data_IF_837948700048
#
_entry.id   IF_837948700048
#
_cell.length_a   1.000
_cell.length_b   1.000
_cell.length_c   1.000
_cell.angle_alpha   90.00
_cell.angle_beta   90.00
_cell.angle_gamma   90.00
#
_symmetry.space_group_name_H-M   'P 1'
#
loop_
_entity.id
_entity.type
_entity.pdbx_description
1 polymer ?
#
# COMPACT_ATOMS: atom_id res chain seq x y z
N UNK A 1 13.68 -15.63 -30.83
CA UNK A 1 13.10 -14.25 -31.52
C UNK A 1 11.93 -14.39 -32.09
N UNK A 2 11.18 -14.28 -30.71
CA UNK A 2 9.70 -14.04 -30.92
C UNK A 2 9.48 -12.41 -30.72
N UNK A 3 8.94 -11.65 -31.07
CA UNK A 3 8.73 -10.20 -31.00
C UNK A 3 7.43 -10.13 -30.52
N UNK A 4 7.58 -9.22 -29.47
CA UNK A 4 6.51 -9.05 -28.29
C UNK A 4 5.54 -7.96 -29.41
N UNK A 5 4.52 -8.30 -29.58
CA UNK A 5 3.27 -7.61 -30.65
C UNK A 5 2.48 -7.14 -29.24
N UNK A 6 2.60 -6.92 -28.17
CA UNK A 6 1.84 -6.32 -27.11
C UNK A 6 2.35 -5.45 -26.05
N UNK A 7 3.21 -4.99 -26.08
CA UNK A 7 3.70 -3.51 -25.76
C UNK A 7 3.47 -2.14 -26.36
N UNK A 8 2.23 -2.31 -26.89
CA UNK A 8 2.11 -0.92 -27.05
C UNK A 8 0.43 -0.18 -26.47
N UNK A 9 0.66 0.88 -25.84
CA UNK A 9 -0.79 1.26 -25.23
C UNK A 9 -1.26 2.16 -25.93
N UNK A 10 -0.63 2.56 -27.35
CA UNK A 10 -1.54 3.41 -27.92
C UNK A 10 -0.95 4.95 -28.40
N UNK A 11 -2.16 5.80 -28.19
CA UNK A 11 -1.63 7.35 -27.83
C UNK A 11 -1.76 8.24 -26.78
N UNK A 12 -1.47 8.45 -26.22
CA UNK A 12 -1.85 9.25 -25.08
C UNK A 12 -1.65 10.73 -25.23
N UNK A 13 -2.44 11.39 -24.67
CA UNK A 13 -3.02 12.89 -24.34
C UNK A 13 -1.83 13.44 -23.55
N UNK A 14 -1.08 14.75 -24.08
CA UNK A 14 -0.32 15.50 -23.85
C UNK A 14 -0.90 17.25 -23.35
N UNK A 15 -1.24 17.12 -21.76
CA UNK A 15 -2.17 18.97 -21.73
C UNK A 15 -1.52 19.78 -20.66
N UNK A 16 -1.57 21.02 -21.02
CA UNK A 16 -1.92 21.37 -19.24
C UNK A 16 -2.94 21.93 -19.01
N UNK A 17 -2.87 21.62 -17.29
CA UNK A 17 -3.54 21.92 -16.31
C UNK A 17 -3.15 22.64 -15.12
N UNK A 18 -3.83 23.77 -14.57
CA UNK A 18 -3.59 24.92 -14.12
C UNK A 18 -1.43 25.13 -13.77
N UNK A 19 -1.15 25.07 -14.85
CA UNK A 19 0.41 24.83 -14.80
C UNK A 19 1.06 23.38 -14.85
N UNK A 20 0.58 22.87 -14.89
CA UNK A 20 1.00 21.39 -14.72
C UNK A 20 0.95 20.64 -15.97
N UNK A 21 2.02 20.09 -16.85
CA UNK A 21 1.93 19.18 -17.83
C UNK A 21 1.22 18.16 -17.37
N UNK A 22 0.15 17.17 -17.96
CA UNK A 22 -0.21 15.74 -17.61
C UNK A 22 -0.35 14.92 -18.78
N UNK A 23 0.35 13.80 -18.76
CA UNK A 23 0.27 12.51 -19.51
C UNK A 23 -0.81 11.37 -18.91
N UNK A 24 -2.57 11.59 -19.45
CA UNK A 24 -3.27 10.45 -19.66
C UNK A 24 -3.72 9.74 -21.17
N UNK A 25 -4.37 9.13 -20.42
CA UNK A 25 -5.36 8.44 -21.28
C UNK A 25 -6.79 8.88 -22.10
N UNK A 26 -7.24 9.64 -20.70
CA UNK A 26 -8.38 10.48 -20.36
C UNK A 26 -8.49 11.32 -19.44
N UNK A 27 -9.80 12.41 -19.44
CA UNK A 27 -9.23 13.28 -18.29
C UNK A 27 -9.41 12.75 -16.60
N UNK A 28 -9.01 13.69 -16.38
CA UNK A 28 -8.76 13.78 -14.52
C UNK A 28 -10.13 14.06 -14.08
N UNK A 29 -10.90 13.57 -13.35
CA UNK A 29 -11.52 13.84 -12.04
C UNK A 29 -10.46 13.99 -10.54
N UNK A 30 -10.88 14.29 -9.46
CA UNK A 30 -10.04 14.11 -8.38
C UNK A 30 -9.28 13.23 -8.13
N UNK A 31 -8.33 12.45 -7.65
CA UNK A 31 -7.10 11.44 -7.43
C UNK A 31 -8.78 10.52 -6.76
N UNK A 32 -9.21 9.35 -6.95
CA UNK A 32 -10.39 8.44 -6.21
C UNK A 32 -9.19 7.49 -5.53
N UNK A 33 -9.45 6.71 -4.65
CA UNK A 33 -8.85 5.92 -3.62
C UNK A 33 -8.31 4.88 -4.15
N UNK A 34 -8.41 4.19 -5.48
CA UNK A 34 -7.59 3.49 -6.50
C UNK A 34 -6.83 4.00 -7.05
N UNK A 35 -6.48 5.42 -7.11
CA UNK A 35 -4.75 5.93 -7.40
C UNK A 35 -3.86 5.81 -6.73
N UNK A 36 -2.53 5.27 -6.50
CA UNK A 36 -1.82 5.31 -5.99
C UNK A 36 -0.65 6.23 -6.90
N UNK A 37 -0.48 7.44 -5.30
CA UNK A 37 0.80 8.64 -6.01
C UNK A 37 2.12 8.29 -5.92
N UNK A 38 2.79 8.13 -6.95
CA UNK A 38 4.43 8.18 -6.37
C UNK A 38 4.88 9.32 -6.46
N UNK A 39 5.74 10.25 -5.34
CA UNK A 39 6.59 11.16 -5.96
C UNK A 39 7.98 10.73 -6.64
N UNK A 40 7.97 11.51 -8.41
CA UNK A 40 9.02 11.30 -8.79
C UNK A 40 9.56 12.77 -9.24
N UNK A 41 11.20 12.78 -9.91
CA UNK A 41 11.86 13.47 -10.05
C UNK A 41 10.82 14.61 -11.56
N UNK A 42 10.79 15.85 -10.98
CA UNK A 42 9.77 16.72 -11.94
C UNK A 42 8.58 16.19 -12.00
N UNK A 43 7.94 15.64 -11.26
CA UNK A 43 6.79 15.13 -10.96
C UNK A 43 5.77 14.00 -10.16
N UNK A 44 4.51 13.46 -10.60
CA UNK A 44 3.71 12.98 -9.37
C UNK A 44 3.28 11.63 -10.38
N UNK A 45 3.68 10.23 -10.31
CA UNK A 45 3.24 9.32 -11.39
C UNK A 45 1.45 8.49 -10.51
N UNK A 46 0.89 8.65 -10.91
CA UNK A 46 -0.76 8.55 -10.36
C UNK A 46 -0.33 6.69 -11.25
N UNK A 47 -0.73 5.28 -10.29
CA UNK A 47 -0.77 4.15 -10.50
C UNK A 47 -2.69 4.13 -10.55
N UNK A 48 -3.42 3.17 -11.29
CA UNK A 48 -4.72 2.35 -10.94
C UNK A 48 -4.48 1.07 -10.45
N UNK A 49 -4.32 1.10 -9.18
CA UNK A 49 -4.84 0.21 -8.58
C UNK A 49 -5.45 -1.25 -8.45
N UNK A 50 -6.49 -0.78 -9.15
CA UNK A 50 -7.78 -1.49 -10.16
C UNK A 50 -7.64 -2.09 -11.00
N UNK A 51 -6.74 -1.58 -11.96
CA UNK A 51 -6.06 -2.33 -13.23
C UNK A 51 -4.34 -1.45 -13.80
N UNK A 52 -3.36 -2.25 -12.47
CA UNK A 52 -1.77 -1.75 -12.76
C UNK A 52 -1.22 -2.08 -14.33
N UNK A 53 -2.58 -2.47 -15.11
CA UNK A 53 -1.86 -2.92 -16.47
C UNK A 53 -1.99 -1.74 -17.25
N UNK A 54 -3.09 -0.77 -16.96
CA UNK A 54 -3.26 0.49 -17.45
C UNK A 54 -2.05 1.66 -17.62
N UNK A 55 -2.07 2.93 -18.26
CA UNK A 55 -0.96 3.54 -18.51
C UNK A 55 -1.34 4.31 -17.72
N UNK A 56 0.04 4.43 -16.73
CA UNK A 56 0.02 5.30 -15.64
C UNK A 56 -0.50 7.02 -16.40
N UNK A 57 -0.71 7.32 -15.42
CA UNK A 57 -1.10 9.24 -15.36
C UNK A 57 0.02 10.08 -15.05
N UNK A 58 0.49 10.99 -15.37
CA UNK A 58 1.53 11.62 -14.53
C UNK A 58 0.75 13.05 -14.98
N UNK A 59 1.38 13.77 -13.92
CA UNK A 59 1.29 15.40 -13.11
C UNK A 59 2.80 15.60 -13.45
N UNK A 60 3.54 16.44 -14.36
CA UNK A 60 4.72 17.33 -14.55
C UNK A 60 4.55 18.70 -13.51
N UNK A 61 5.79 18.81 -12.96
CA UNK A 61 6.46 19.63 -12.85
C UNK A 61 7.08 20.74 -13.09
N UNK A 62 8.03 19.69 -13.64
CA UNK A 62 9.35 20.04 -14.06
C UNK A 62 9.62 19.05 -15.54
N UNK A 63 8.86 19.11 -16.27
CA UNK A 63 8.79 17.91 -17.89
C UNK A 63 10.91 17.87 -17.81
N UNK A 64 11.68 18.74 -17.50
CA UNK A 64 13.22 18.55 -17.98
C UNK A 64 13.76 17.67 -17.03
N UNK A 65 13.52 17.22 -15.82
CA UNK A 65 13.81 16.27 -14.88
C UNK A 65 13.14 15.33 -15.39
N UNK A 66 11.94 15.28 -15.33
CA UNK A 66 11.21 14.12 -16.10
C UNK A 66 11.71 13.49 -16.96
N UNK A 67 12.51 13.82 -17.71
CA UNK A 67 12.71 13.15 -19.32
C UNK A 67 13.19 11.86 -19.08
N UNK A 68 14.34 11.68 -18.62
CA UNK A 68 14.96 10.24 -18.40
C UNK A 68 13.59 9.48 -17.94
N UNK A 69 13.27 9.28 -16.61
CA UNK A 69 12.03 8.58 -16.14
C UNK A 69 11.26 8.17 -17.14
N UNK A 70 10.47 9.56 -17.84
CA UNK A 70 9.89 9.14 -18.88
C UNK A 70 9.65 8.47 -20.51
N UNK A 71 10.98 8.68 -20.53
CA UNK A 71 11.40 7.64 -21.51
C UNK A 71 11.40 6.30 -21.01
N UNK A 72 11.97 6.08 -19.85
CA UNK A 72 11.75 4.47 -18.93
C UNK A 72 10.30 4.26 -18.94
N UNK A 73 9.76 4.91 -18.86
CA UNK A 73 8.19 4.60 -18.37
C UNK A 73 7.28 4.39 -19.76
N UNK A 74 7.51 5.36 -20.25
CA UNK A 74 6.27 5.51 -22.26
C UNK A 74 6.99 5.82 -23.03
N UNK A 75 8.29 5.26 -22.97
CA UNK A 75 9.63 5.14 -24.21
C UNK A 75 9.56 6.57 -24.79
N UNK A 76 10.95 6.67 -25.80
CA UNK A 76 11.22 8.26 -26.50
C UNK A 76 10.21 8.58 -27.14
N UNK A 77 9.20 8.58 -27.86
CA UNK A 77 8.26 9.33 -28.63
C UNK A 77 7.77 10.07 -27.76
N UNK A 78 7.25 9.35 -26.50
CA UNK A 78 6.10 10.42 -25.45
C UNK A 78 7.46 11.31 -24.56
N UNK A 79 8.35 10.76 -24.51
CA UNK A 79 9.27 11.71 -23.43
C UNK A 79 9.41 13.04 -24.30
N UNK A 80 9.95 12.67 -25.98
CA UNK A 80 10.72 13.93 -26.86
C UNK A 80 9.35 14.82 -26.93
N UNK A 81 7.83 14.02 -27.00
CA UNK A 81 6.60 15.32 -27.12
C UNK A 81 6.59 16.26 -26.04
N UNK A 82 6.61 15.44 -24.55
CA UNK A 82 6.85 16.41 -23.61
C UNK A 82 7.91 17.51 -23.67
N UNK A 83 8.86 16.92 -24.08
CA UNK A 83 10.37 17.68 -24.04
C UNK A 83 10.35 18.82 -25.20
N UNK A 84 9.07 18.96 -26.12
CA UNK A 84 9.07 20.03 -27.31
C UNK A 84 7.43 20.45 -27.24
N UNK A 85 6.53 20.22 -25.60
CA UNK A 85 5.67 20.75 -25.58
C UNK A 85 5.34 22.30 -25.07
N UNK A 86 5.35 22.89 -26.26
CA UNK A 86 5.53 24.61 -25.95
C UNK A 86 4.15 25.09 -25.42
N UNK A 87 4.65 25.78 -24.39
CA UNK A 87 3.25 26.21 -23.20
C UNK A 87 2.42 27.37 -24.00
N UNK A 88 2.61 27.92 -25.32
CA UNK A 88 2.01 29.23 -26.16
C UNK A 88 0.84 29.31 -26.43
N UNK A 89 0.16 27.61 -26.82
CA UNK A 89 -0.90 26.91 -27.22
C UNK A 89 -1.87 25.80 -25.87
N UNK A 90 -2.77 27.38 -25.96
CA UNK A 90 -4.32 26.40 -24.89
C UNK A 90 -5.13 25.74 -26.01
N UNK A 91 -4.85 25.13 -27.24
CA UNK A 91 -5.23 23.85 -27.90
C UNK A 91 -5.59 22.73 -27.48
N UNK A 92 -6.15 21.65 -28.74
CA UNK A 92 -6.74 20.47 -28.01
C UNK A 92 -5.63 19.90 -27.84
N UNK A 93 -5.32 18.93 -26.96
CA UNK A 93 -4.05 18.08 -26.22
C UNK A 93 -3.01 17.47 -27.50
N UNK A 94 -2.06 17.89 -27.45
CA UNK A 94 -1.06 17.34 -28.19
C UNK A 94 -0.97 15.57 -27.53
N UNK A 95 -0.64 14.81 -28.84
CA UNK A 95 -1.15 13.63 -28.64
C UNK A 95 0.53 12.28 -29.88
N UNK A 96 0.43 11.49 -28.46
CA UNK A 96 2.07 10.46 -28.61
C UNK A 96 1.99 9.52 -28.85
N UNK A 97 2.46 8.87 -29.87
CA UNK A 97 2.65 7.07 -29.62
C UNK A 97 3.22 7.18 -27.93
N UNK A 98 2.54 6.52 -27.34
CA UNK A 98 3.22 5.47 -25.95
C UNK A 98 3.61 4.28 -26.05
N UNK A 99 4.17 3.40 -25.47
CA UNK A 99 4.60 2.08 -25.31
C UNK A 99 5.07 2.07 -23.97
N UNK A 100 5.08 0.81 -23.64
CA UNK A 100 5.62 0.07 -22.20
C UNK A 100 6.92 0.22 -22.21
N UNK A 101 7.55 1.15 -21.63
CA UNK A 101 8.73 1.38 -21.28
C UNK A 101 9.27 0.17 -20.37
N UNK A 102 10.70 -0.06 -20.35
CA UNK A 102 11.51 -0.85 -19.11
C UNK A 102 10.87 -0.86 -17.52
N UNK A 103 10.55 0.16 -17.02
CA UNK A 103 10.21 0.78 -15.95
C UNK A 103 8.57 0.35 -15.38
N UNK A 104 7.56 0.05 -16.34
CA UNK A 104 6.51 0.51 -16.59
C UNK A 104 5.95 -0.60 -15.51
N UNK A 105 6.24 -1.83 -15.74
CA UNK A 105 5.74 -3.38 -14.82
C UNK A 105 6.75 -2.93 -13.43
N UNK A 106 7.63 -2.08 -13.08
CA UNK A 106 8.21 -1.98 -11.85
C UNK A 106 7.41 -0.91 -11.58
N UNK A 107 7.01 0.41 -12.10
CA UNK A 107 6.10 1.63 -11.25
C UNK A 107 4.77 0.78 -11.23
N UNK A 108 3.99 0.09 -11.92
CA UNK A 108 2.87 -0.52 -11.39
C UNK A 108 2.48 -1.14 -10.27
N UNK A 109 3.93 -1.82 -10.26
CA UNK A 109 3.88 -2.50 -8.67
C UNK A 109 4.04 -1.46 -7.97
N UNK A 110 4.94 -0.59 -7.83
CA UNK A 110 5.43 -0.20 -6.83
C UNK A 110 4.53 0.75 -6.66
N UNK A 111 3.77 1.47 -7.59
CA UNK A 111 2.33 2.03 -7.07
C UNK A 111 1.08 1.28 -6.18
N UNK A 112 0.91 -0.22 -6.67
CA UNK A 112 0.54 -0.79 -5.89
C UNK A 112 0.76 -0.91 -4.33
N UNK A 113 2.08 -1.29 -4.31
CA UNK A 113 2.91 -1.48 -3.25
C UNK A 113 2.81 0.19 -1.98
N UNK A 114 2.95 1.11 -3.07
CA UNK A 114 2.81 2.60 -1.93
C UNK A 114 1.16 2.42 -1.62
N UNK A 115 -0.15 1.98 -2.40
CA UNK A 115 -1.28 2.02 -2.19
C UNK A 115 -1.79 0.56 -0.86
N UNK A 116 -1.06 -0.61 -0.93
CA UNK A 116 -1.23 -1.47 0.17
C UNK A 116 -0.57 -0.82 1.61
N UNK A 117 0.71 -0.19 1.54
CA UNK A 117 1.33 0.63 2.65
C UNK A 117 0.30 1.38 3.10
N UNK A 118 -0.20 2.07 2.39
CA UNK A 118 -1.43 3.19 2.65
C UNK A 118 -2.15 3.05 2.93
N UNK A 119 -2.93 1.91 2.26
CA UNK A 119 -4.66 2.23 2.40
C UNK A 119 -4.94 0.49 3.06
N UNK A 120 -3.68 -0.60 3.19
CA UNK A 120 -4.37 -1.73 3.63
C UNK A 120 -4.99 -2.36 4.84
N UNK A 121 -6.09 -2.86 5.66
CA UNK A 121 -6.29 -2.70 6.25
C UNK A 121 -6.03 -3.49 7.45
N UNK A 122 -5.11 -3.21 8.70
CA UNK A 122 -4.47 -4.18 9.64
C UNK A 122 -5.67 -4.55 10.50
N UNK A 123 -5.52 -5.90 10.44
CA UNK A 123 -6.76 -6.45 11.70
C UNK A 123 -7.98 -7.15 11.30
N UNK A 124 -8.85 -6.65 10.01
CA UNK A 124 -10.36 -6.69 9.38
C UNK A 124 -9.78 -8.47 9.67
N UNK A 125 -10.61 -9.36 10.43
CA UNK A 125 -10.93 -10.57 9.76
C UNK A 125 -11.12 -11.36 8.84
N UNK A 126 -11.83 -10.38 8.25
CA UNK A 126 -12.26 -10.83 6.42
C UNK A 126 -10.16 -10.46 5.28
N UNK A 127 -9.91 -10.05 6.23
CA UNK A 127 -8.39 -9.63 5.04
C UNK A 127 -7.56 -9.93 5.80
N UNK A 128 -6.60 -10.88 4.66
CA UNK A 128 -5.35 -11.10 5.34
C UNK A 128 -4.51 -10.33 5.62
N UNK A 129 -3.90 -10.74 6.55
CA UNK A 129 -2.77 -10.05 7.35
C UNK A 129 -1.52 -9.76 6.29
N UNK A 130 -1.05 -8.24 6.47
CA UNK A 130 0.30 -8.28 5.27
C UNK A 130 1.12 -7.66 6.24
N UNK A 131 2.35 -8.41 6.14
CA UNK A 131 3.36 -8.40 6.71
C UNK A 131 4.07 -6.93 5.98
N UNK A 132 4.09 -5.92 7.12
CA UNK A 132 4.49 -4.63 6.77
C UNK A 132 5.82 -4.53 6.51
N UNK A 133 6.80 -5.20 7.15
CA UNK A 133 8.32 -5.70 6.84
C UNK A 133 8.89 -6.25 5.67
N UNK A 134 7.88 -7.36 5.51
CA UNK A 134 8.24 -8.10 3.90
C UNK A 134 7.56 -6.61 3.26
N UNK A 135 6.42 -6.11 3.17
CA UNK A 135 5.81 -5.34 2.09
C UNK A 135 6.89 -3.83 2.07
N UNK A 136 7.60 -3.17 3.07
CA UNK A 136 8.64 -2.06 3.11
C UNK A 136 9.65 -2.46 2.40
N UNK A 137 9.98 -4.04 2.62
CA UNK A 137 11.38 -4.67 1.59
C UNK A 137 10.82 -4.60 -0.26
N UNK A 138 9.42 -5.17 -0.21
CA UNK A 138 9.32 -5.47 -1.58
C UNK A 138 9.03 -3.80 -2.24
N UNK A 139 8.66 -2.64 -1.38
CA UNK A 139 8.61 -1.72 -2.07
C UNK A 139 9.90 -0.75 -2.41
N UNK A 140 10.75 -1.16 -0.86
CA UNK A 140 12.43 -0.42 -0.95
C UNK A 140 13.03 -0.83 -2.47
N UNK A 141 12.90 -2.35 -3.06
CA UNK A 141 13.41 -3.19 -3.48
C UNK A 141 12.99 -2.90 -4.89
N UNK A 142 11.14 -2.51 -5.39
CA UNK A 142 11.05 -1.86 -6.47
C UNK A 142 11.63 -0.37 -6.57
N UNK A 143 11.60 0.26 -5.63
CA UNK A 143 11.64 1.54 -5.51
C UNK A 143 13.47 1.68 -5.90
N UNK A 144 14.22 0.70 -5.46
CA UNK A 144 15.84 1.04 -6.16
C UNK A 144 15.87 0.62 -7.60
N UNK A 145 15.30 -0.52 -7.77
CA UNK A 145 15.30 -1.05 -9.75
C UNK A 145 14.56 0.17 -10.18
N UNK A 146 13.63 1.00 -9.55
CA UNK A 146 12.94 2.35 -10.19
C UNK A 146 14.15 3.62 -9.36
N UNK A 147 15.29 3.46 -9.64
CA UNK A 147 15.80 4.57 -9.31
C UNK A 147 15.87 5.70 -9.97
N UNK A 148 15.82 5.62 -11.62
CA UNK A 148 15.88 6.95 -12.33
C UNK A 148 14.26 8.05 -11.71
N UNK A 149 13.24 7.26 -11.01
CA UNK A 149 12.46 8.02 -11.10
C UNK A 149 12.60 9.07 -9.89
N UNK A 150 13.86 8.70 -8.89
CA UNK A 150 13.81 9.33 -7.82
C UNK A 150 14.41 10.62 -7.91
N UNK A 151 14.65 11.87 -7.05
CA UNK A 151 15.00 12.73 -7.19
C UNK A 151 16.82 12.66 -5.99
N UNK A 152 16.21 11.77 -5.08
CA UNK A 152 16.98 11.12 -4.24
C UNK A 152 16.74 9.35 -3.81
N UNK A 153 17.50 8.87 -2.80
CA UNK A 153 17.44 7.91 -2.46
C UNK A 153 16.89 7.16 -1.12
N UNK A 154 16.55 8.84 -0.38
CA UNK A 154 16.44 8.93 0.75
C UNK A 154 14.38 7.82 1.08
N UNK A 155 13.97 8.22 0.25
CA UNK A 155 12.35 7.22 0.73
C UNK A 155 12.71 5.62 0.73
N UNK A 156 14.06 5.32 -0.32
CA UNK A 156 14.50 4.19 -0.24
C UNK A 156 15.22 3.16 1.03
N UNK A 157 15.62 4.16 1.36
CA UNK A 157 16.24 4.13 2.48
C UNK A 157 16.00 4.08 3.85
N UNK A 158 14.82 4.82 3.81
CA UNK A 158 13.88 4.71 5.01
C UNK A 158 13.02 3.47 5.15
N UNK A 159 12.90 2.95 4.01
CA UNK A 159 11.86 1.65 3.78
C UNK A 159 13.19 0.56 4.35
N UNK A 160 14.21 0.43 3.39
CA UNK A 160 15.08 -0.87 3.65
C UNK A 160 16.02 -0.81 4.76
N UNK A 161 16.36 0.28 5.47
CA UNK A 161 17.06 0.61 6.70
C UNK A 161 16.59 -0.02 8.21
N UNK A 162 15.38 -0.17 8.20
CA UNK A 162 14.59 -0.79 9.68
C UNK A 162 14.76 -2.21 9.31
N UNK A 163 14.77 -2.82 8.12
CA UNK A 163 15.01 -4.43 7.88
C UNK A 163 16.18 -5.00 7.33
N UNK A 164 16.89 -4.57 7.32
CA UNK A 164 18.34 -5.05 7.46
C UNK A 164 18.85 -6.08 7.90
N UNK A 165 18.59 -6.00 9.29
CA UNK A 165 18.93 -7.63 9.84
C UNK A 165 17.98 -8.60 9.64
N UNK A 166 16.17 -8.28 9.52
CA UNK A 166 15.41 -9.30 9.49
C UNK A 166 15.56 -9.80 8.10
N UNK A 167 15.96 -8.97 7.05
CA UNK A 167 16.50 -9.28 5.48
C UNK A 167 17.22 -10.32 5.81
N UNK A 168 18.37 -10.25 6.27
CA UNK A 168 19.07 -11.06 6.12
C UNK A 168 19.06 -12.86 6.87
N UNK A 169 18.04 -12.85 8.09
CA UNK A 169 17.89 -13.84 8.14
C UNK A 169 16.36 -14.23 7.40
N UNK A 170 15.52 -13.46 6.68
CA UNK A 170 14.31 -14.19 5.76
C UNK A 170 15.51 -14.53 4.98
N UNK A 171 15.97 -14.40 4.17
CA UNK A 171 16.42 -15.00 2.75
C UNK A 171 16.68 -16.39 3.51
N UNK A 172 18.37 -16.20 4.53
CA UNK A 172 18.85 -17.44 5.24
C UNK A 172 17.72 -18.45 5.30
N UNK A 173 16.84 -18.29 6.08
CA UNK A 173 15.54 -19.20 6.11
C UNK A 173 15.06 -19.55 4.95
N UNK A 174 14.63 -18.60 4.13
CA UNK A 174 14.12 -19.19 2.92
C UNK A 174 15.14 -19.94 1.63
N UNK A 175 16.47 -19.39 1.73
CA UNK A 175 17.25 -20.79 1.01
C UNK A 175 17.30 -21.87 1.21
N UNK A 176 17.02 -21.75 2.92
CA UNK A 176 17.12 -23.56 3.71
C UNK A 176 15.66 -24.05 3.01
N UNK A 177 14.56 -23.57 2.61
CA UNK A 177 13.06 -23.84 2.01
C UNK A 177 13.05 -24.64 0.69
N UNK A 178 13.18 -25.27 0.39
CA UNK A 178 13.38 -25.89 -1.02
C UNK A 178 11.23 -25.80 -1.60
N UNK A 179 11.50 -24.88 -2.58
CA UNK A 179 9.90 -24.68 -3.37
C UNK A 179 10.46 -23.76 -4.47
N UNK A 180 9.49 -23.78 -5.68
CA UNK A 180 9.15 -22.43 -6.73
C UNK A 180 8.86 -21.09 -6.27
N UNK A 181 7.71 -21.31 -5.36
CA UNK A 181 7.42 -20.09 -4.50
C UNK A 181 8.76 -19.49 -3.27
N UNK A 182 9.43 -20.08 -3.34
CA UNK A 182 10.45 -19.39 -2.21
C UNK A 182 11.59 -18.76 -3.13
N UNK A 183 11.42 -19.28 -4.31
CA UNK A 183 12.93 -18.98 -5.57
C UNK A 183 12.13 -17.29 -5.81
N UNK A 184 11.09 -17.32 -6.29
CA UNK A 184 10.81 -15.75 -6.27
C UNK A 184 10.77 -14.66 -5.47
N UNK A 185 10.36 -15.37 -4.42
CA UNK A 185 10.35 -14.47 -2.99
C UNK A 185 11.72 -14.09 -2.80
N UNK A 186 12.80 -14.89 -2.99
CA UNK A 186 13.96 -14.93 -2.84
C UNK A 186 14.86 -13.99 -3.90
N UNK A 187 14.29 -13.88 -4.87
CA UNK A 187 14.40 -12.73 -5.90
C UNK A 187 14.17 -11.59 -5.73
N UNK A 188 13.16 -11.03 -5.10
CA UNK A 188 12.94 -9.61 -4.44
C UNK A 188 14.07 -9.28 -3.26
N UNK A 189 13.75 -10.70 -1.98
CA UNK A 189 14.58 -10.46 -1.52
C UNK A 189 16.34 -9.90 -1.17
N UNK A 190 16.80 -10.55 -2.45
CA UNK A 190 17.96 -10.33 -2.47
C UNK A 190 18.19 -9.49 -3.56
N UNK A 191 17.00 -8.10 -3.99
CA UNK A 191 16.89 -6.86 -4.84
C UNK A 191 16.80 -6.36 -4.04
N UNK A 192 16.20 -6.27 -2.61
CA UNK A 192 16.54 -5.43 -1.40
C UNK A 192 17.48 -5.69 -1.00
N UNK A 193 18.33 -6.65 -0.92
CA UNK A 193 19.66 -6.95 0.17
C UNK A 193 20.58 -5.94 -1.09
N UNK A 194 20.55 -6.13 -1.92
CA UNK A 194 21.72 -4.95 -3.10
C UNK A 194 21.29 -3.92 -3.03
N UNK A 195 20.08 -3.47 -3.24
CA UNK A 195 19.97 -2.26 -2.47
C UNK A 195 20.19 -1.45 -1.25
N UNK A 196 20.12 -2.71 -0.01
CA UNK A 196 20.55 -2.44 1.29
C UNK A 196 21.85 -2.15 1.03
N UNK A 197 22.84 -2.77 0.62
CA UNK A 197 23.82 -2.90 0.63
C UNK A 197 24.47 -1.48 -0.30
N UNK A 198 24.09 -1.27 -1.30
CA UNK A 198 24.43 -0.27 -2.15
C UNK A 198 24.32 1.66 -1.51
N UNK A 199 23.02 1.45 -0.54
CA UNK A 199 22.28 2.56 -0.16
C UNK A 199 22.41 3.11 1.09
N UNK A 200 22.17 2.00 2.47
CA UNK A 200 22.60 2.14 3.98
C UNK A 200 23.76 2.00 4.69
N UNK A 201 24.44 3.12 5.21
CA UNK A 201 25.65 3.59 5.65
C UNK A 201 25.88 2.36 6.35
N UNK A 202 27.23 2.41 6.50
CA UNK A 202 28.27 0.67 6.64
C UNK A 202 28.30 0.65 7.76
N UNK A 203 27.93 1.85 8.98
CA UNK A 203 27.73 1.77 10.10
C UNK A 203 26.50 1.36 10.96
N UNK A 204 25.53 0.99 9.85
CA UNK A 204 24.17 0.71 10.09
C UNK A 204 24.26 -0.51 10.81
N UNK A 205 23.09 -1.02 11.79
CA UNK A 205 22.79 -1.99 12.10
C UNK A 205 22.32 -3.22 10.78
N UNK A 206 22.78 -4.09 11.01
CA UNK A 206 22.90 -5.16 9.49
C UNK A 206 23.39 -5.27 8.35
N UNK A 207 24.36 -4.14 8.04
CA UNK A 207 25.07 -3.55 6.79
C UNK A 207 26.31 -5.20 6.84
N UNK A 208 26.82 -4.66 8.13
CA UNK A 208 27.85 -6.17 7.57
C UNK A 208 27.59 -7.31 7.47
N UNK A 209 26.45 -7.75 8.11
CA UNK A 209 25.88 -8.92 7.87
C UNK A 209 24.45 -9.40 6.43
N UNK A 210 24.54 -8.07 6.11
CA UNK A 210 23.69 -8.22 4.72
C UNK A 210 25.50 -8.18 3.56
N UNK A 211 26.21 -7.54 3.85
CA UNK A 211 27.59 -7.69 2.55
C UNK A 211 28.15 -8.97 2.33
N UNK A 212 28.21 -9.75 4.33
CA UNK A 212 28.19 -11.16 4.02
C UNK A 212 27.88 -12.27 3.45
N UNK A 213 26.08 -11.85 3.90
CA UNK A 213 25.54 -12.21 2.57
C UNK A 213 25.26 -12.44 1.25
N UNK A 214 25.20 -11.25 0.86
CA UNK A 214 25.58 -11.01 -0.54
C UNK A 214 27.05 -11.58 -1.62
N UNK A 215 27.94 -11.47 -0.81
CA UNK A 215 29.14 -12.08 -1.15
C UNK A 215 28.85 -13.80 -0.92
N UNK A 216 28.18 -14.14 -0.22
CA UNK A 216 28.39 -15.94 -0.17
C UNK A 216 27.11 -16.09 -1.45
N UNK A 217 26.01 -15.31 -1.86
CA UNK A 217 24.78 -15.26 -2.86
C UNK A 217 25.77 -15.50 -4.42
N UNK A 218 26.80 -14.25 -4.24
CA UNK A 218 27.40 -13.94 -5.82
C UNK A 218 27.68 -15.32 -6.01
N UNK A 219 29.30 -16.07 -4.86
CA UNK A 219 29.92 -17.10 -5.02
C UNK A 219 28.99 -18.29 -5.35
N UNK A 220 27.94 -18.62 -4.55
CA UNK A 220 26.76 -19.34 -4.88
C UNK A 220 26.49 -19.65 -7.11
N UNK A 221 25.94 -18.50 -6.84
CA UNK A 221 25.50 -17.94 -8.10
C UNK A 221 26.62 -18.22 -9.09
N UNK A 222 27.86 -17.94 -9.04
CA UNK A 222 29.03 -17.71 -9.79
C UNK A 222 29.56 -19.25 -9.75
N UNK A 223 29.54 -20.46 -8.85
CA UNK A 223 29.21 -21.32 -8.61
C UNK A 223 28.30 -22.36 -9.76
N UNK A 224 27.17 -22.03 -9.64
CA UNK A 224 26.09 -22.33 -10.52
C UNK A 224 26.36 -22.37 -11.74
N UNK A 225 26.80 -21.08 -12.13
CA UNK A 225 27.29 -20.72 -13.34
C UNK A 225 27.86 -21.86 -14.26
N UNK A 226 28.84 -21.70 -13.59
CA UNK A 226 30.56 -22.54 -13.80
C UNK A 226 29.85 -24.18 -14.00
N UNK A 227 28.83 -24.70 -13.30
CA UNK A 227 28.25 -25.74 -13.39
C UNK A 227 27.46 -25.80 -14.25
N UNK A 228 25.92 -25.04 -15.20
CA UNK A 228 25.12 -24.74 -16.08
C UNK A 228 26.09 -24.88 -17.24
N UNK A 229 27.41 -24.52 -17.24
CA UNK A 229 28.26 -23.81 -18.32
C UNK A 229 28.85 -25.32 -18.96
N UNK A 230 29.18 -26.32 -17.52
CA UNK A 230 29.66 -27.35 -17.88
C UNK A 230 29.08 -28.48 -17.76
N UNK A 231 27.61 -27.90 -17.94
CA UNK A 231 26.45 -29.35 -17.40
C UNK A 231 26.13 -29.95 -19.22
N UNK A 232 26.58 -30.96 -20.07
CA UNK A 232 25.61 -31.61 -21.13
C UNK A 232 24.50 -31.83 -20.51
N UNK A 233 23.51 -30.66 -20.99
CA UNK A 233 22.08 -30.49 -21.23
C UNK A 233 21.76 -31.82 -21.97
N UNK A 234 22.45 -32.60 -23.12
CA UNK A 234 21.93 -33.46 -23.49
C UNK A 234 21.77 -34.88 -22.95
N UNK A 235 22.79 -35.05 -21.79
CA UNK A 235 22.24 -36.26 -21.02
C UNK A 235 21.72 -36.20 -19.64
N UNK A 236 21.58 -34.93 -19.18
CA UNK A 236 20.40 -34.29 -18.02
C UNK A 236 19.05 -34.20 -18.46
N UNK A 237 19.25 -33.65 -19.63
CA UNK A 237 16.98 -33.64 -20.36
C UNK A 237 16.38 -35.73 -20.40
N UNK A 238 17.63 -36.77 -20.74
CA UNK A 238 17.45 -37.87 -20.74
C UNK A 238 16.94 -38.62 -19.47
N UNK A 239 17.84 -38.16 -18.01
CA UNK A 239 17.85 -38.54 -17.45
C UNK A 239 16.82 -38.19 -16.03
N UNK A 240 15.95 -36.70 -16.36
CA UNK A 240 14.99 -35.76 -16.35
C UNK A 240 13.68 -36.63 -16.55
N UNK A 241 13.69 -36.68 -18.16
CA UNK A 241 13.00 -37.60 -18.50
C UNK A 241 12.76 -39.79 -17.66
N UNK A 242 13.33 -39.90 -17.71
CA UNK A 242 13.52 -40.93 -16.83
C UNK A 242 13.04 -40.61 -15.02
N UNK A 243 13.19 -39.85 -14.54
CA UNK A 243 12.87 -39.50 -13.26
C UNK A 243 11.31 -38.80 -12.90
N UNK A 244 10.86 -38.00 -13.95
CA UNK A 244 9.15 -37.39 -13.92
C UNK A 244 8.36 -38.93 -13.76
N UNK A 245 8.70 -40.20 -14.34
CA UNK A 245 7.32 -41.13 -14.39
C UNK A 245 7.70 -42.00 -12.72
N UNK A 246 8.36 -41.34 -11.91
CA UNK A 246 8.22 -41.85 -10.38
C UNK A 246 7.77 -40.67 -9.59
N UNK A 247 7.36 -40.04 -9.58
CA UNK A 247 6.53 -38.88 -8.57
C UNK A 247 5.27 -38.11 -8.77
N UNK A 248 4.40 -39.14 -9.05
CA UNK A 248 2.94 -38.98 -9.15
C UNK A 248 2.04 -39.98 -7.85
N UNK A 249 2.65 -39.62 -6.28
CA UNK A 249 1.35 -40.11 -5.55
C UNK A 249 1.71 -38.81 -4.39
N UNK A 250 0.45 -38.87 -3.77
CA UNK A 250 0.15 -38.17 -2.06
C UNK A 250 0.72 -36.93 -1.78
N UNK A 251 -0.79 -35.79 -2.27
CA UNK A 251 -1.31 -35.31 -0.53
C UNK A 251 -2.86 -35.02 -0.47
N UNK A 252 -3.27 -35.05 0.08
CA UNK A 252 -4.70 -34.93 0.24
C UNK A 252 -4.83 -34.26 2.19
N UNK A 253 -5.52 -33.23 2.01
CA UNK A 253 -5.59 -32.18 3.60
C UNK A 253 -6.52 -32.32 4.26
N UNK A 254 -6.78 -33.05 5.30
CA UNK A 254 -8.30 -32.69 6.46
C UNK A 254 -8.29 -31.38 6.83
N UNK A 255 -9.88 -30.93 7.16
CA UNK A 255 -10.33 -29.82 7.36
C UNK A 255 -10.50 -29.55 9.26
N UNK A 256 -10.23 -28.71 9.38
CA UNK A 256 -10.87 -28.32 10.70
C UNK A 256 -11.61 -26.66 11.43
N UNK A 257 -12.53 -26.70 12.10
CA UNK A 257 -13.74 -26.01 12.69
C UNK A 257 -13.84 -25.90 13.93
N UNK A 258 -13.65 -24.51 14.66
CA UNK A 258 -14.01 -23.69 15.64
C UNK A 258 -13.99 -23.88 16.85
N UNK A 259 -13.90 -22.78 17.55
CA UNK A 259 -14.15 -21.62 18.61
C UNK A 259 -14.33 -22.45 20.15
N UNK A 260 -13.70 -21.59 20.76
CA UNK A 260 -14.59 -21.65 22.05
C UNK A 260 -14.21 -19.79 22.80
N UNK A 261 -14.94 -19.71 23.76
CA UNK A 261 -15.57 -18.23 24.55
C UNK A 261 -15.56 -17.60 25.72
N UNK A 262 -15.73 -16.73 26.16
CA UNK A 262 -16.05 -15.81 27.16
C UNK A 262 -15.30 -14.44 27.85
N UNK A 263 -15.75 -13.94 28.58
CA UNK A 263 -15.72 -13.12 29.13
C UNK A 263 -16.03 -11.64 29.51
N UNK A 264 -17.58 -12.06 30.90
CA UNK A 264 -18.18 -11.32 31.18
C UNK A 264 -17.70 -9.76 31.84
N UNK A 265 -17.99 -8.39 30.88
CA UNK A 265 -17.82 -7.35 32.70
C UNK A 265 -18.93 -6.28 32.55
N UNK A 266 -18.96 -5.94 34.02
CA UNK A 266 -20.15 -5.02 34.62
C UNK A 266 -20.73 -3.92 33.13
N UNK A 267 -22.01 -4.25 32.86
CA UNK A 267 -22.75 -3.08 32.47
C UNK A 267 -23.01 -1.95 32.88
N UNK A 268 -22.26 -1.23 32.58
CA UNK A 268 -23.03 0.63 33.13
C UNK A 268 -23.73 0.98 31.88
N UNK A 269 -24.71 1.07 31.91
CA UNK A 269 -25.41 1.40 30.87
C UNK A 269 -25.72 2.62 30.60
N UNK A 270 -24.92 3.04 29.30
CA UNK A 270 -24.68 3.94 28.79
C UNK A 270 -26.17 4.90 28.21
N UNK A 271 -26.26 6.21 28.58
CA UNK A 271 -27.52 6.80 27.96
C UNK A 271 -28.06 7.05 26.59
N UNK A 272 -27.00 6.70 25.82
CA UNK A 272 -27.20 6.24 24.31
C UNK A 272 -25.76 6.09 24.03
N UNK A 273 -25.63 4.96 22.75
CA UNK A 273 -24.01 4.89 22.10
C UNK A 273 -24.59 4.21 21.14
N UNK A 274 -23.70 4.11 19.98
CA UNK A 274 -23.15 4.25 18.34
C UNK A 274 -21.99 3.67 18.24
N UNK A 275 -21.83 3.41 16.99
CA UNK A 275 -20.51 3.50 16.16
C UNK A 275 -20.48 4.02 14.69
N UNK A 276 -19.53 4.43 14.20
CA UNK A 276 -19.51 4.75 13.09
C UNK A 276 -18.03 4.34 12.47
N UNK A 277 -17.74 4.66 10.92
CA UNK A 277 -16.70 3.90 10.42
C UNK A 277 -15.69 5.36 10.34
N UNK A 278 -14.27 5.42 10.40
CA UNK A 278 -13.75 6.30 10.06
C UNK A 278 -13.36 6.55 8.45
N UNK A 279 -13.85 8.10 8.54
CA UNK A 279 -13.39 8.33 6.78
C UNK A 279 -12.01 8.37 6.68
N UNK A 280 -11.01 7.18 5.88
CA UNK A 280 -9.89 7.45 5.75
C UNK A 280 -8.97 7.78 4.92
N UNK A 281 -10.12 9.24 4.41
CA UNK A 281 -9.05 10.32 3.13
C UNK A 281 -8.80 11.07 4.41
N UNK A 282 -9.46 11.15 6.25
CA UNK A 282 -9.50 12.16 6.86
C UNK A 282 -8.12 12.17 7.74
N UNK A 283 -7.54 10.59 7.80
CA UNK A 283 -7.03 10.21 8.65
C UNK A 283 -5.39 9.86 8.24
N UNK A 284 -4.50 10.44 8.60
CA UNK A 284 -2.99 9.61 8.22
C UNK A 284 -2.83 8.51 8.21
N UNK A 285 -1.82 7.82 6.99
CA UNK A 285 -1.93 6.42 7.22
C UNK A 285 -1.40 5.60 8.48
N UNK A 286 -2.13 4.60 8.92
CA UNK A 286 -1.76 3.82 9.71
C UNK A 286 -2.22 4.06 11.11
N UNK A 287 -2.99 5.30 11.26
CA UNK A 287 -3.84 5.82 11.78
C UNK A 287 -4.91 4.71 12.71
N UNK A 288 -5.57 4.31 12.28
CA UNK A 288 -7.12 3.53 12.75
C UNK A 288 -6.72 2.52 12.09
N UNK A 289 -7.50 1.62 12.93
CA UNK A 289 -8.09 -0.26 12.91
C UNK A 289 -8.61 -0.15 11.58
N UNK A 290 -8.45 -1.03 10.91
CA UNK A 290 -9.47 -1.09 9.63
C UNK A 290 -10.14 -2.07 9.92
N UNK A 291 -11.22 -2.01 10.71
CA UNK A 291 -12.79 -2.77 11.26
C UNK A 291 -13.84 -1.97 11.29
N UNK A 292 -15.00 -2.89 10.19
CA UNK A 292 -15.99 -1.80 10.67
C UNK A 292 -16.09 -1.18 12.35
N UNK A 293 -17.23 -0.07 11.93
CA UNK A 293 -17.13 0.44 13.39
C UNK A 293 -15.80 0.65 14.67
N UNK A 294 -14.82 1.22 13.93
CA UNK A 294 -13.66 1.85 14.67
C UNK A 294 -13.92 3.08 14.89
N UNK A 295 -14.45 3.62 14.85
CA UNK A 295 -15.72 4.62 15.78
C UNK A 295 -16.33 4.43 17.03
N UNK A 296 -16.05 4.06 18.42
CA UNK A 296 -16.78 3.91 19.01
C UNK A 296 -17.93 5.14 19.99
N UNK A 297 -18.83 5.89 19.86
CA UNK A 297 -19.45 7.30 20.94
C UNK A 297 -20.39 6.64 22.02
N UNK A 298 -20.07 6.94 23.01
CA UNK A 298 -20.71 6.74 23.91
C UNK A 298 -21.29 8.08 24.97
N UNK A 299 -22.67 8.62 24.81
CA UNK A 299 -23.22 9.46 25.75
C UNK A 299 -23.80 9.25 27.61
N UNK A 300 -22.70 9.71 28.07
CA UNK A 300 -23.33 9.08 29.57
C UNK A 300 -23.62 10.53 30.52
N UNK A 301 -24.69 10.22 31.58
CA UNK A 301 -24.44 11.62 32.46
C UNK A 301 -23.91 11.10 33.77
N UNK A 302 -22.65 11.95 33.74
CA UNK A 302 -21.65 12.06 34.71
C UNK A 302 -22.08 13.48 35.75
N UNK A 303 -22.90 13.35 37.09
CA UNK A 303 -23.39 14.29 37.87
C UNK A 303 -24.08 15.34 37.26
N UNK A 304 -25.33 14.60 36.87
CA UNK A 304 -26.73 15.39 36.01
C UNK A 304 -25.54 15.86 34.78
N UNK A 305 -24.41 16.01 34.28
CA UNK A 305 -23.96 16.55 32.90
C UNK A 305 -23.88 15.46 31.87
N UNK A 306 -24.24 15.60 30.88
CA UNK A 306 -23.78 14.79 29.78
C UNK A 306 -22.57 14.98 29.16
N UNK A 307 -21.92 13.93 28.44
CA UNK A 307 -20.43 13.72 27.82
C UNK A 307 -20.63 12.86 27.15
N UNK A 308 -20.29 13.57 25.99
CA UNK A 308 -19.97 12.60 24.77
C UNK A 308 -18.26 12.28 24.62
N UNK A 309 -18.23 11.03 24.92
CA UNK A 309 -16.83 10.20 24.64
C UNK A 309 -16.67 9.44 23.25
N UNK A 310 -15.77 9.89 22.83
CA UNK A 310 -15.27 8.93 21.53
C UNK A 310 -14.42 8.26 21.60
N UNK A 311 -14.01 7.28 20.63
CA UNK A 311 -12.89 6.32 21.01
C UNK A 311 -12.75 5.84 19.54
N UNK A 312 -11.44 6.16 18.94
CA UNK A 312 -10.92 5.49 17.94
C UNK A 312 -10.39 4.40 17.84
N UNK A 313 -10.49 3.36 17.71
CA UNK A 313 -9.43 2.15 17.28
C UNK A 313 -8.73 2.52 16.83
N UNK A 314 -7.12 2.47 17.37
CA UNK A 314 -5.58 3.06 16.50
C UNK A 314 -5.57 1.84 15.90
N UNK A 315 -4.30 1.62 14.58
CA UNK A 315 -3.56 0.25 14.51
C UNK A 315 -2.66 0.41 15.50
N UNK A 316 -1.84 -0.66 15.28
CA UNK A 316 -0.85 -1.48 16.10
C UNK A 316 -0.11 -0.28 15.63
N UNK A 317 0.63 -0.33 14.61
CA UNK A 317 1.20 1.05 13.97
C UNK A 317 1.26 2.81 14.67
N UNK A 318 0.00 3.21 14.76
CA UNK A 318 -0.44 4.27 15.32
C UNK A 318 0.64 4.87 15.91
N UNK A 319 1.01 6.23 15.07
CA UNK A 319 2.19 6.91 15.51
C UNK A 319 1.45 7.96 16.75
N UNK A 320 1.58 7.93 18.03
CA UNK A 320 1.13 8.47 19.02
C UNK A 320 1.20 10.24 19.29
N UNK A 321 2.32 9.84 17.79
CA UNK A 321 2.71 12.58 17.19
C UNK A 321 1.39 12.84 16.79
N UNK A 322 -0.07 12.23 16.05
CA UNK A 322 -0.85 11.96 15.66
C UNK A 322 -1.94 13.39 16.16
N UNK A 323 -2.67 14.37 15.74
CA UNK A 323 -3.46 15.16 16.44
C UNK A 323 -4.93 15.15 15.92
N UNK A 324 -5.78 13.77 15.75
CA UNK A 324 -7.03 13.52 15.92
C UNK A 324 -8.06 14.43 16.41
N UNK A 325 -8.91 14.95 15.50
CA UNK A 325 -9.97 15.49 16.18
C UNK A 325 -11.46 14.67 15.74
N UNK A 326 -12.52 15.10 16.91
CA UNK A 326 -13.55 14.34 16.63
C UNK A 326 -14.14 15.49 16.46
N UNK A 327 -15.45 15.25 15.54
CA UNK A 327 -16.46 16.22 15.11
C UNK A 327 -17.78 15.66 15.40
N UNK A 328 -18.90 16.36 15.93
CA UNK A 328 -20.09 15.51 16.15
C UNK A 328 -21.26 16.82 15.66
N UNK A 329 -22.10 15.74 15.39
CA UNK A 329 -23.05 16.83 14.81
C UNK A 329 -24.45 15.98 15.15
N UNK A 330 -25.86 16.62 15.02
CA UNK A 330 -27.30 16.11 14.99
C UNK A 330 -27.28 15.48 13.54
N UNK A 331 -28.07 14.23 13.22
CA UNK A 331 -27.88 13.65 12.08
C UNK A 331 -29.05 14.32 11.65
N UNK A 332 -30.07 14.91 12.36
CA UNK A 332 -30.93 15.94 11.36
C UNK A 332 -30.47 17.14 10.82
N UNK A 333 -29.53 17.75 11.37
CA UNK A 333 -29.05 19.12 10.84
C UNK A 333 -27.66 19.11 10.82
N UNK A 334 -27.01 18.31 9.56
CA UNK A 334 -25.48 18.48 9.20
C UNK A 334 -25.15 19.46 9.14
N UNK A 335 -25.83 21.13 8.82
CA UNK A 335 -25.53 22.67 8.38
C UNK A 335 -25.12 23.41 9.95
N UNK A 336 -25.94 22.70 11.26
CA UNK A 336 -24.98 23.06 12.17
C UNK A 336 -23.43 23.18 12.64
N UNK A 337 -23.06 24.28 13.33
CA UNK A 337 -21.57 23.84 13.69
C UNK A 337 -21.39 22.75 13.96
N UNK A 338 -19.89 22.08 13.99
CA UNK A 338 -19.80 20.79 14.43
C UNK A 338 -19.00 21.29 16.22
N UNK A 339 -19.47 20.39 17.11
CA UNK A 339 -18.83 20.03 18.29
C UNK A 339 -17.45 19.47 17.46
N UNK A 340 -16.53 19.80 17.46
CA UNK A 340 -14.95 19.91 17.86
C UNK A 340 -14.11 19.56 19.02
N UNK A 341 -13.65 18.64 18.82
CA UNK A 341 -12.66 18.76 19.93
C UNK A 341 -11.13 17.53 19.49
N UNK A 342 -10.24 17.52 20.23
CA UNK A 342 -8.66 16.61 20.35
C UNK A 342 -9.62 15.17 20.71
N UNK A 343 -8.55 14.24 20.32
CA UNK A 343 -8.60 12.94 20.51
C UNK A 343 -6.82 12.81 21.23
N UNK A 344 -6.71 11.99 22.20
CA UNK A 344 -5.64 11.84 22.88
C UNK A 344 -5.49 10.46 23.04
N UNK A 345 -4.37 10.08 22.09
CA UNK A 345 -3.93 8.56 22.25
C UNK A 345 -3.48 8.01 23.85
N UNK A 346 -4.06 6.97 23.91
CA UNK A 346 -3.93 6.23 25.12
C UNK A 346 -3.04 4.88 24.62
N UNK A 347 -1.97 4.59 24.53
CA UNK A 347 -0.70 3.60 24.19
C UNK A 347 -1.33 2.39 24.80
N UNK A 348 -1.55 2.32 26.20
CA UNK A 348 -2.17 1.34 26.97
C UNK A 348 -3.16 0.31 26.01
N UNK A 349 -3.79 0.88 25.99
CA UNK A 349 -5.67 0.42 25.02
C UNK A 349 -5.46 0.36 23.67
N UNK A 350 -4.49 1.36 22.97
CA UNK A 350 -4.19 1.74 21.43
C UNK A 350 -5.61 1.95 20.89
N UNK A 351 -6.20 3.09 21.31
CA UNK A 351 -7.09 3.97 21.38
C UNK A 351 -6.59 5.73 21.28
N UNK A 352 -7.54 6.35 20.02
CA UNK A 352 -7.74 7.72 20.70
C UNK A 352 -8.81 8.22 21.22
N UNK A 353 -8.77 8.45 22.04
CA UNK A 353 -9.99 9.19 22.90
C UNK A 353 -10.35 10.57 23.25
N UNK A 354 -11.22 10.84 23.22
CA UNK A 354 -12.15 12.47 23.13
C UNK A 354 -13.24 12.73 24.34
N UNK A 355 -12.99 13.13 25.04
CA UNK A 355 -14.14 13.61 25.42
C UNK A 355 -14.47 15.34 26.17
N UNK A 356 -16.40 15.42 25.26
CA UNK A 356 -16.69 16.84 25.57
C UNK A 356 -18.13 16.78 26.45
N UNK A 357 -18.02 17.96 26.79
CA UNK A 357 -19.16 18.26 27.73
C UNK A 357 -20.27 19.16 26.46
N UNK A 358 -21.60 17.84 26.84
CA UNK A 358 -22.66 18.51 25.89
C UNK A 358 -23.53 19.40 26.87
N UNK A 359 -24.30 20.09 25.95
CA UNK A 359 -25.18 21.39 26.71
C UNK A 359 -26.28 20.66 26.69
N UNK A 360 -26.82 20.02 26.01
CA UNK A 360 -28.09 19.29 26.28
C UNK A 360 -28.17 17.57 25.99
N UNK A 361 -28.66 16.77 26.28
CA UNK A 361 -28.75 15.49 25.56
C UNK A 361 -29.26 15.27 24.32
N UNK A 362 -28.69 15.17 23.14
CA UNK A 362 -29.67 15.30 22.33
C UNK A 362 -30.53 14.01 21.92
N UNK A 363 -32.08 14.64 21.11
CA UNK A 363 -33.13 14.47 20.71
C UNK A 363 -32.69 13.06 19.41
N UNK A 364 -32.22 13.63 18.94
CA UNK A 364 -31.64 12.66 17.17
C UNK A 364 -30.49 11.73 17.45
N UNK A 365 -30.36 11.06 16.52
CA UNK A 365 -29.38 10.58 16.27
C UNK A 365 -28.09 11.23 15.85
N UNK A 366 -26.82 10.66 16.21
CA UNK A 366 -25.85 11.49 16.83
C UNK A 366 -24.58 10.84 15.39
N UNK A 367 -24.01 11.63 14.07
CA UNK A 367 -22.93 11.67 13.57
C UNK A 367 -21.66 11.72 14.13
N UNK A 368 -20.93 10.87 14.42
CA UNK A 368 -19.53 11.04 14.91
C UNK A 368 -18.18 11.29 13.84
N UNK A 369 -16.92 11.89 13.44
CA UNK A 369 -16.47 11.54 12.66
C UNK A 369 -15.09 11.94 13.27
N UNK A 370 -13.86 11.19 12.89
CA UNK A 370 -12.39 11.49 13.23
C UNK A 370 -11.75 11.94 11.88
N UNK A 371 -11.18 13.22 12.61
CA UNK A 371 -9.87 13.40 11.18
C UNK A 371 -8.54 14.14 11.62
N UNK A 372 -7.90 13.80 10.73
CA UNK A 372 -6.49 15.12 11.51
C UNK A 372 -6.85 16.20 10.33
N UNK A 373 -6.42 17.03 11.68
CA UNK A 373 -6.48 18.89 10.83
C UNK A 373 -5.41 19.12 9.68
N UNK A 374 -4.28 18.43 9.29
CA UNK A 374 -3.73 18.43 8.11
C UNK A 374 -3.96 17.60 6.63
N UNK A 375 -5.34 16.49 7.11
CA UNK A 375 -5.72 15.74 6.09
C UNK A 375 -7.48 16.31 5.91
N UNK A 376 -7.63 17.15 6.57
CA UNK A 376 -9.42 17.85 6.76
C UNK A 376 -9.96 18.31 5.06
N UNK A 377 -10.40 17.33 4.75
CA UNK A 377 -11.35 17.66 3.46
C UNK A 377 -12.27 18.81 4.00
N UNK A 378 -13.27 19.80 3.14
CA UNK A 378 -14.04 20.41 3.61
C UNK A 378 -15.23 19.21 3.31
N UNK A 379 -16.35 18.60 4.61
CA UNK A 379 -17.14 17.64 4.84
C UNK A 379 -17.65 17.96 3.51
N UNK A 380 -18.08 16.54 2.74
CA UNK A 380 -19.15 16.22 2.03
C UNK A 380 -20.43 16.58 2.84
N UNK A 381 -21.38 17.06 2.43
CA UNK A 381 -22.61 16.67 2.98
C UNK A 381 -22.97 15.29 2.92
N UNK A 382 -22.76 14.85 3.83
CA UNK A 382 -23.51 13.71 3.89
C UNK A 382 -25.16 13.50 3.20
N UNK A 383 -25.33 13.60 1.95
CA UNK A 383 -26.72 13.62 1.56
C UNK A 383 -27.42 12.39 1.85
N UNK A 384 -28.45 11.62 2.20
CA UNK A 384 -29.02 10.82 3.16
C UNK A 384 -29.11 9.59 1.61
N UNK A 385 -28.20 9.48 1.12
CA UNK A 385 -28.01 8.70 -0.15
C UNK A 385 -27.00 7.41 0.81
N UNK A 386 -27.73 6.77 1.55
CA UNK A 386 -26.66 5.42 2.16
C UNK A 386 -26.03 4.27 0.84
N UNK A 387 -27.19 4.81 -0.06
CA UNK A 387 -26.69 4.10 -1.61
C UNK A 387 -25.65 3.92 -2.22
N UNK A 388 -25.45 5.50 -2.35
CA UNK A 388 -24.44 6.17 -2.89
C UNK A 388 -23.00 5.75 -2.51
N UNK A 389 -22.59 6.39 -1.07
CA UNK A 389 -21.58 5.67 0.14
C UNK A 389 -21.18 4.50 0.10
N UNK A 390 -22.55 3.68 -0.07
CA UNK A 390 -22.39 2.16 0.74
C UNK A 390 -22.11 1.64 -0.86
N UNK A 391 -22.40 1.81 -1.76
CA UNK A 391 -21.82 1.62 -3.64
C UNK A 391 -20.28 2.16 -3.52
N UNK A 392 -19.46 3.13 -3.32
CA UNK A 392 -18.37 3.26 -3.36
C UNK A 392 -17.23 2.81 -1.87
N UNK A 393 -18.29 2.30 -1.33
CA UNK A 393 -17.67 1.29 0.08
C UNK A 393 -17.78 -0.13 -0.15
N UNK A 394 -18.82 -0.80 -0.90
CA UNK A 394 -18.71 -2.00 -1.67
C UNK A 394 -17.62 -1.80 -2.45
N UNK A 395 -17.56 -1.05 -3.18
CA UNK A 395 -16.85 -1.07 -3.97
C UNK A 395 -14.87 -1.13 -3.79
N UNK A 396 -15.02 -0.28 -2.42
CA UNK A 396 -13.52 0.00 -1.86
C UNK A 396 -13.41 -1.20 -1.74
N UNK A 397 -14.23 -2.46 -0.50
CA UNK A 397 -14.26 -3.42 0.06
C UNK A 397 -13.82 -4.38 -1.13
N UNK A 398 -14.85 -4.78 -1.82
CA UNK A 398 -14.11 -5.22 -2.66
C UNK A 398 -13.08 -5.36 -3.92
N UNK A 399 -12.93 -4.11 -3.79
CA UNK A 399 -11.24 -3.75 -4.48
C UNK A 399 -10.33 -4.20 -4.01
N UNK A 400 -10.74 -4.29 -2.97
CA UNK A 400 -9.29 -4.68 -1.38
C UNK A 400 -9.45 -6.14 -1.33
N UNK A 401 -10.51 -6.68 -1.62
CA UNK A 401 -10.81 -8.40 -1.48
C UNK A 401 -10.42 -8.98 -2.96
N UNK A 402 -10.83 -7.85 -3.63
CA UNK A 402 -10.60 -8.74 -5.44
C UNK A 402 -8.71 -8.68 -5.10
N UNK A 403 -8.00 -7.48 -5.17
CA UNK A 403 -6.86 -7.18 -5.02
C UNK A 403 -6.09 -8.27 -3.83
N UNK A 404 -6.98 -8.72 -3.01
CA UNK A 404 -6.24 -9.20 -2.15
C UNK A 404 -5.79 -11.08 -3.07
N UNK A 405 -6.74 -11.25 -3.67
CA UNK A 405 -6.79 -12.24 -4.34
C UNK A 405 -6.15 -12.79 -5.40
N UNK A 406 -6.21 -11.42 -5.66
CA UNK A 406 -5.16 -10.98 -6.87
C UNK A 406 -3.46 -10.95 -6.65
N UNK A 407 -3.37 -10.63 -5.66
CA UNK A 407 -1.77 -10.35 -5.15
C UNK A 407 -1.42 -11.78 -4.99
N UNK A 408 -2.24 -13.06 -4.52
CA UNK A 408 -2.27 -14.25 -4.11
C UNK A 408 -1.39 -14.96 -5.47
N UNK A 409 -1.97 -14.46 -6.82
CA UNK A 409 -1.71 -15.07 -7.94
C UNK A 409 -0.22 -14.11 -8.54
N UNK A 410 -0.71 -12.84 -8.40
CA UNK A 410 0.56 -11.74 -8.74
C UNK A 410 2.16 -11.85 -7.88
N UNK A 411 1.89 -12.85 -6.84
CA UNK A 411 3.11 -13.60 -5.59
C UNK A 411 3.47 -12.18 -5.29
N UNK A 412 3.20 -11.21 -4.91
CA UNK A 412 3.79 -10.23 -3.53
C UNK A 412 4.24 -11.05 -2.30
N UNK A 413 5.09 -10.82 -1.85
CA UNK A 413 5.87 -11.64 -0.63
C UNK A 413 5.01 -11.41 0.55
N UNK A 414 4.31 -10.40 0.99
CA UNK A 414 3.86 -9.89 2.57
C UNK A 414 2.33 -10.80 2.89
N UNK A 415 1.71 -11.60 1.47
CA UNK A 415 0.71 -12.65 1.66
C UNK A 415 0.91 -13.91 2.52
N UNK A 416 2.10 -14.36 2.39
CA UNK A 416 2.54 -15.65 2.35
C UNK A 416 2.86 -16.26 3.76
N UNK A 417 3.60 -15.03 4.52
CA UNK A 417 4.42 -15.26 5.96
C UNK A 417 3.46 -15.45 6.84
N UNK A 418 2.45 -16.75 7.14
CA UNK A 418 1.98 -16.49 8.55
C UNK A 418 3.56 -17.29 9.02
N UNK A 419 4.31 -16.23 9.69
CA UNK A 419 4.78 -17.00 11.03
C UNK A 419 4.16 -17.25 11.94
N UNK A 420 4.39 -18.44 12.05
CA UNK A 420 3.84 -19.61 13.59
C UNK A 420 4.85 -18.11 14.70
N UNK A 421 3.17 -17.65 15.50
CA UNK A 421 3.92 -17.30 16.24
C UNK A 421 5.02 -18.57 16.89
N UNK A 422 6.19 -18.23 17.29
CA UNK A 422 6.95 -18.67 18.49
C UNK A 422 7.44 -17.23 19.33
N UNK A 423 6.48 -17.15 20.37
CA UNK A 423 6.12 -16.40 21.72
C UNK A 423 7.81 -17.53 22.20
N UNK A 424 8.64 -16.76 22.14
CA UNK A 424 9.74 -16.66 23.95
C UNK A 424 10.23 -15.31 24.07
#
# INVERSE_FOLDING_TARGET
MNQNENNEWGNVGIRRDGGLIVIASDRPAPPPIHLASIRADGGTVCVDVTDPTTVPTVLLDDPLRARTWLDLVYGTDAADAVARFDDGDAGAPDVAPARQGELFGIVARLGVGYWLHRWWPSGADEVPNIDVGLLDLEIGALAWLAEPLFADLAPIQQLLQPHSRTLVRVIDDLRSTAGSTAHRRLGILTTALRATVDIVAPDSPGYAESVALLDRIDTEDATAADILDATDWQVLDADLAASAVRSARAYAWPELVRTKAGASGIWITPTRSGSSEADWAQLPPRTALARHSNINWTVRHEQGTPWLTVNLDASAQANPAVQLMARSYPADDLASVPDVFALEFDSTRRVFTGRRRLTSVPTSDFVVDVFDPAYMRRPRPSTVGRSAAEHDRSRIIDLIVERARHLRNEGFIAEHVTWENDQS
#
